data_IF_175789366314
#
_entry.id   IF_175789366314
#
_cell.length_a   1.000
_cell.length_b   1.000
_cell.length_c   1.000
_cell.angle_alpha   90.00
_cell.angle_beta   90.00
_cell.angle_gamma   90.00
#
_symmetry.space_group_name_H-M   'P 1'
#
loop_
_entity.id
_entity.type
_entity.pdbx_description
1 polymer ?
#
# COMPACT_ATOMS: atom_id res chain seq x y z
N UNK A 1 -33.00 2.15 -44.46
CA UNK A 1 -33.44 2.28 -42.78
C UNK A 1 -32.63 1.73 -41.77
N UNK A 2 -31.68 2.75 -40.91
CA UNK A 2 -30.69 2.38 -40.39
C UNK A 2 -31.18 1.45 -38.69
N UNK A 3 -30.15 1.03 -38.74
CA UNK A 3 -30.42 -0.14 -37.11
C UNK A 3 -30.54 0.61 -35.70
N UNK A 4 -30.66 1.77 -35.96
CA UNK A 4 -31.05 2.83 -34.86
C UNK A 4 -31.98 2.54 -33.33
N UNK A 5 -32.57 1.43 -33.99
CA UNK A 5 -33.81 0.97 -32.98
C UNK A 5 -32.82 0.14 -31.75
N UNK A 6 -31.48 -0.51 -32.40
CA UNK A 6 -30.78 -1.40 -31.64
C UNK A 6 -30.14 -0.89 -30.40
N UNK A 7 -30.09 0.77 -30.37
CA UNK A 7 -29.38 1.70 -29.15
C UNK A 7 -30.41 1.85 -28.22
N UNK A 8 -31.40 1.47 -28.81
CA UNK A 8 -32.49 1.73 -27.35
C UNK A 8 -32.64 0.89 -26.80
N UNK A 9 -32.27 -0.54 -26.95
CA UNK A 9 -32.09 -1.83 -26.25
C UNK A 9 -31.26 -1.49 -24.85
N UNK A 10 -31.52 -2.01 -24.22
CA UNK A 10 -30.88 -2.13 -22.90
C UNK A 10 -29.51 -2.70 -22.81
N UNK A 11 -29.22 -3.90 -23.71
CA UNK A 11 -27.90 -5.16 -23.35
C UNK A 11 -27.30 -4.65 -24.98
N UNK A 12 -27.74 -3.73 -25.68
CA UNK A 12 -26.79 -3.17 -26.79
C UNK A 12 -25.44 -2.28 -26.46
N UNK A 13 -24.43 -2.51 -27.13
CA UNK A 13 -23.26 -2.37 -26.89
C UNK A 13 -22.83 -0.70 -26.82
N UNK A 14 -23.59 -0.18 -27.89
CA UNK A 14 -23.44 1.03 -28.10
C UNK A 14 -24.34 2.72 -27.30
N UNK A 15 -25.20 1.38 -26.51
CA UNK A 15 -26.01 2.43 -25.54
C UNK A 15 -24.84 2.72 -24.34
N UNK A 16 -25.09 4.21 -24.66
CA UNK A 16 -24.00 5.21 -23.81
C UNK A 16 -23.88 4.58 -22.18
N UNK A 17 -24.80 3.84 -21.21
CA UNK A 17 -24.84 3.40 -19.81
C UNK A 17 -23.49 2.51 -20.56
N UNK A 18 -23.91 1.23 -21.46
CA UNK A 18 -23.16 0.18 -21.17
C UNK A 18 -21.41 0.70 -21.87
N UNK A 19 -21.53 1.54 -22.81
CA UNK A 19 -19.99 2.29 -23.36
C UNK A 19 -19.45 2.72 -21.70
N UNK A 20 -20.48 3.48 -20.90
CA UNK A 20 -19.78 4.08 -19.78
C UNK A 20 -19.49 3.27 -18.58
N UNK A 21 -20.11 1.63 -18.19
CA UNK A 21 -19.54 0.86 -18.09
C UNK A 21 -18.54 0.18 -18.06
N UNK A 22 -18.64 -0.17 -19.62
CA UNK A 22 -17.04 -0.89 -19.55
C UNK A 22 -15.84 0.11 -19.75
N UNK A 23 -16.07 1.69 -19.76
CA UNK A 23 -14.61 2.95 -19.30
C UNK A 23 -14.77 2.56 -18.65
N UNK A 24 -15.68 2.61 -16.92
CA UNK A 24 -15.52 2.40 -15.78
C UNK A 24 -14.46 0.99 -15.52
N UNK A 25 -14.57 0.14 -16.28
CA UNK A 25 -13.73 -1.33 -15.77
C UNK A 25 -12.59 -1.19 -16.39
N UNK A 26 -12.50 -0.32 -17.60
CA UNK A 26 -11.14 -0.24 -18.59
C UNK A 26 -10.38 0.80 -17.01
N UNK A 27 -10.99 1.76 -16.55
CA UNK A 27 -10.09 2.85 -15.83
C UNK A 27 -9.55 1.69 -14.53
N UNK A 28 -10.83 0.89 -14.07
CA UNK A 28 -10.01 -0.08 -12.61
C UNK A 28 -8.96 -0.78 -13.17
N UNK A 29 -8.82 -1.75 -14.02
CA UNK A 29 -8.18 -2.50 -14.93
C UNK A 29 -6.86 -1.76 -14.75
N UNK A 30 -6.97 -0.58 -15.85
CA UNK A 30 -5.60 0.61 -15.87
C UNK A 30 -5.02 0.74 -14.45
N UNK A 31 -5.74 0.95 -13.33
CA UNK A 31 -5.66 1.19 -11.92
C UNK A 31 -4.43 0.14 -11.45
N UNK A 32 -5.30 -1.10 -11.40
CA UNK A 32 -4.69 -2.42 -10.79
C UNK A 32 -3.44 -2.62 -11.62
N UNK A 33 -3.58 -2.57 -12.92
CA UNK A 33 -2.21 -2.63 -13.86
C UNK A 33 -0.84 -1.70 -13.83
N UNK A 34 -1.01 -0.35 -13.22
CA UNK A 34 -0.42 0.29 -12.82
C UNK A 34 0.23 -0.15 -11.54
N UNK A 35 -0.71 -0.52 -10.59
CA UNK A 35 -0.25 -1.14 -8.95
C UNK A 35 0.53 -2.28 -9.33
N UNK A 36 0.40 -2.89 -10.04
CA UNK A 36 1.20 -4.55 -10.09
C UNK A 36 2.40 -4.14 -10.74
N UNK A 37 2.74 -3.26 -12.14
CA UNK A 37 3.83 -2.67 -12.44
C UNK A 37 4.83 -1.96 -11.43
N UNK A 38 4.38 -1.29 -10.73
CA UNK A 38 4.90 -0.66 -9.55
C UNK A 38 5.46 -1.47 -8.51
N UNK A 39 4.63 -2.34 -8.18
CA UNK A 39 5.15 -3.74 -7.43
C UNK A 39 5.83 -4.86 -8.22
N UNK A 40 6.03 -4.90 -9.16
CA UNK A 40 7.16 -5.65 -9.82
C UNK A 40 8.37 -5.19 -10.19
N UNK A 41 8.27 -3.76 -10.07
CA UNK A 41 9.18 -2.54 -10.51
C UNK A 41 10.04 -2.42 -8.76
N UNK A 42 9.47 -2.34 -7.66
CA UNK A 42 10.12 -2.87 -6.55
C UNK A 42 10.62 -4.02 -6.12
N UNK A 43 9.49 -5.12 -6.56
CA UNK A 43 10.20 -6.63 -6.30
C UNK A 43 11.57 -6.79 -6.86
N UNK A 44 11.80 -5.78 -8.05
CA UNK A 44 13.47 -6.15 -9.01
C UNK A 44 14.16 -5.73 -8.49
N UNK A 45 13.96 -4.57 -8.04
CA UNK A 45 15.49 -3.59 -7.30
C UNK A 45 15.52 -3.96 -5.63
N UNK A 46 14.46 -4.60 -5.06
CA UNK A 46 14.97 -5.44 -3.99
C UNK A 46 15.30 -6.73 -4.57
N UNK A 47 15.31 -7.17 -5.18
CA UNK A 47 16.39 -8.64 -5.89
C UNK A 47 17.98 -8.39 -6.14
N UNK A 48 17.58 -6.42 -7.16
CA UNK A 48 19.10 -6.59 -7.43
C UNK A 48 20.05 -5.80 -6.55
N UNK A 49 19.06 -5.74 -5.32
CA UNK A 49 20.17 -4.78 -3.90
C UNK A 49 20.78 -6.12 -3.47
N UNK A 50 19.77 -7.20 -3.57
CA UNK A 50 19.92 -8.09 -2.72
C UNK A 50 21.08 -9.33 -3.33
N UNK A 51 21.09 -9.02 -4.85
CA UNK A 51 22.18 -9.77 -5.44
C UNK A 51 23.17 -9.32 -5.27
N UNK A 52 23.55 -7.93 -5.21
CA UNK A 52 24.64 -6.95 -4.78
C UNK A 52 25.39 -7.14 -3.37
N UNK A 53 24.65 -7.37 -2.46
CA UNK A 53 25.04 -7.03 -1.47
C UNK A 53 25.57 -9.44 -0.95
N UNK A 54 24.79 -10.26 -1.94
CA UNK A 54 24.98 -11.96 -2.18
C UNK A 54 26.44 -11.43 -2.36
N UNK A 55 27.16 -11.16 -3.52
CA UNK A 55 28.04 -10.53 -4.20
C UNK A 55 28.99 -10.12 -3.39
N UNK A 56 28.94 -9.09 -2.58
CA UNK A 56 29.53 -8.31 -1.73
C UNK A 56 30.42 -9.23 -0.67
N UNK A 57 29.16 -9.87 -0.26
CA UNK A 57 29.59 -11.06 0.84
C UNK A 57 30.61 -12.14 0.37
N UNK A 58 30.01 -12.42 -0.97
CA UNK A 58 31.06 -13.97 -1.59
C UNK A 58 32.77 -12.94 -1.25
N UNK A 59 32.90 -11.76 -2.12
CA UNK A 59 34.17 -11.09 -2.11
C UNK A 59 34.79 -10.51 -0.90
N UNK A 60 33.83 -11.15 0.67
CA UNK A 60 34.35 -10.67 1.70
C UNK A 60 34.15 -9.41 2.17
N UNK A 61 33.78 -8.19 1.25
CA UNK A 61 34.19 -6.84 1.16
C UNK A 61 32.71 -6.66 2.21
N UNK A 62 32.10 -7.28 2.74
CA UNK A 62 30.55 -6.92 3.82
C UNK A 62 30.51 -8.21 4.62
N UNK A 63 30.16 -7.61 6.10
CA UNK A 63 30.29 -8.70 7.26
C UNK A 63 28.89 -9.64 6.85
N UNK A 64 28.39 -10.94 7.02
CA UNK A 64 26.91 -11.38 6.76
C UNK A 64 26.15 -11.01 7.56
N UNK A 65 25.20 -10.62 7.17
CA UNK A 65 23.95 -9.59 7.29
C UNK A 65 23.24 -10.51 8.39
N UNK A 66 23.26 -9.65 9.57
CA UNK A 66 22.88 -10.40 11.19
C UNK A 66 20.50 -11.02 10.66
N UNK A 67 20.47 -11.86 10.85
CA UNK A 67 18.78 -12.14 10.25
C UNK A 67 18.38 -11.67 11.30
N UNK A 68 19.25 -11.22 12.53
CA UNK A 68 18.04 -10.64 13.69
C UNK A 68 17.02 -9.16 13.12
N UNK A 69 16.01 -9.26 13.60
CA UNK A 69 14.91 -7.84 13.15
C UNK A 69 14.68 -7.75 13.93
N UNK A 70 15.92 -6.33 14.36
CA UNK A 70 16.04 -5.54 15.50
C UNK A 70 14.60 -4.98 16.11
N UNK A 71 13.75 -4.36 14.94
CA UNK A 71 12.70 -3.65 14.87
C UNK A 71 11.11 -4.69 16.07
N UNK A 72 11.56 -5.91 15.96
CA UNK A 72 10.64 -6.66 16.42
C UNK A 72 10.67 -6.97 18.00
N UNK A 73 12.51 -6.85 18.42
CA UNK A 73 12.62 -6.99 19.71
C UNK A 73 13.40 -5.59 20.65
N UNK A 74 13.42 -4.61 19.57
CA UNK A 74 13.27 -3.48 19.99
C UNK A 74 11.66 -3.14 20.46
N UNK A 75 11.51 -3.46 21.87
CA UNK A 75 10.47 -3.13 22.80
C UNK A 75 10.20 -1.52 22.76
N UNK A 76 9.43 -1.20 22.12
CA UNK A 76 8.66 0.16 22.38
C UNK A 76 8.45 0.39 23.61
N UNK A 77 8.55 0.99 24.50
CA UNK A 77 7.63 1.54 25.36
C UNK A 77 6.58 1.94 25.37
N UNK A 78 5.66 1.50 24.87
CA UNK A 78 4.35 2.05 24.33
C UNK A 78 3.36 2.12 25.76
N UNK A 79 2.63 3.04 25.74
CA UNK A 79 1.76 3.63 26.68
C UNK A 79 1.18 2.42 27.23
N UNK A 80 0.31 1.49 26.18
CA UNK A 80 -0.35 0.45 26.50
C UNK A 80 0.59 -1.13 27.40
N UNK A 81 1.87 -0.87 26.76
CA UNK A 81 2.90 -2.21 27.35
C UNK A 81 3.03 -1.72 28.78
N UNK A 82 3.17 0.02 29.29
CA UNK A 82 3.61 0.64 30.51
C UNK A 82 2.27 0.02 31.33
N UNK A 83 1.42 0.43 30.82
CA UNK A 83 0.32 0.13 31.56
C UNK A 83 -0.10 -1.58 32.14
N UNK A 84 0.17 -1.98 31.35
CA UNK A 84 0.18 -3.98 31.38
C UNK A 84 0.99 -3.91 32.64
N UNK A 85 2.30 -3.65 32.24
CA UNK A 85 3.88 -3.79 33.57
C UNK A 85 2.82 -2.80 34.70
N UNK A 86 1.99 -2.00 35.01
CA UNK A 86 1.40 -1.63 36.35
C UNK A 86 2.17 -0.22 36.58
N UNK A 87 2.59 0.06 35.56
CA UNK A 87 3.47 1.44 36.22
C UNK A 87 2.38 2.32 35.53
N UNK A 88 2.21 3.56 36.66
CA UNK A 88 1.43 4.71 36.40
C UNK A 88 1.04 5.42 35.61
N UNK A 89 0.36 5.22 34.31
CA UNK A 89 0.07 5.82 33.77
C UNK A 89 -0.53 7.45 33.61
N UNK A 90 0.13 8.16 33.88
CA UNK A 90 0.06 10.21 33.75
C UNK A 90 -0.78 10.03 32.59
N UNK A 91 -1.79 10.19 32.10
CA UNK A 91 -3.02 10.48 31.51
C UNK A 91 -2.68 12.68 31.32
N UNK A 92 -2.22 12.62 30.15
CA UNK A 92 -2.17 14.31 29.92
C UNK A 92 -3.38 14.37 29.31
N UNK A 93 -3.67 15.89 30.13
CA UNK A 93 -5.44 15.84 28.95
C UNK A 93 -5.17 15.98 27.35
N UNK A 94 -4.08 16.30 26.98
CA UNK A 94 -3.85 16.95 25.66
C UNK A 94 -4.76 15.36 24.14
N UNK A 95 -4.16 14.35 25.18
CA UNK A 95 -4.59 13.40 24.31
C UNK A 95 -5.68 12.56 23.97
N UNK A 96 -6.89 13.41 24.59
CA UNK A 96 -8.22 13.46 25.10
C UNK A 96 -8.93 14.39 23.90
N UNK A 97 -8.38 15.42 23.23
CA UNK A 97 -8.94 16.55 22.33
C UNK A 97 -9.21 15.64 20.78
N UNK A 98 -10.43 14.44 20.69
CA UNK A 98 -10.64 14.94 19.35
C UNK A 98 -11.24 15.41 18.49
N UNK A 99 -10.60 16.94 18.72
CA UNK A 99 -11.27 18.20 18.03
C UNK A 99 -9.98 18.55 16.97
N UNK A 100 -9.02 18.12 17.24
CA UNK A 100 -7.83 18.87 16.49
C UNK A 100 -6.93 17.95 15.29
N UNK A 101 -8.08 17.55 14.37
CA UNK A 101 -7.37 17.27 13.12
C UNK A 101 -6.53 18.72 12.55
N UNK A 102 -5.30 18.86 12.47
CA UNK A 102 -5.40 19.67 10.94
C UNK A 102 -5.71 19.72 9.99
N UNK A 103 -6.41 21.16 9.36
CA UNK A 103 -6.72 20.83 8.57
C UNK A 103 -5.89 20.96 6.91
N UNK A 104 -5.93 19.61 6.65
CA UNK A 104 -5.01 19.89 5.69
C UNK A 104 -4.99 21.19 4.31
N UNK A 105 -4.40 22.30 4.28
CA UNK A 105 -4.40 23.00 3.03
C UNK A 105 -3.83 22.34 2.09
#
# INVERSE_FOLDING_TARGET
MSLSFLSKKSWHVANVSNVEKVWLAEQKLEQEKKKLEEYTHTLKEERQKEELLRLQQEQGLVAPRKERVDFLYEQQETAASAYLLGKPVELKPEDHDIKKAPALE
#
